data_IF_200109507783
#
_entry.id   IF_200109507783
#
_cell.length_a   1.000
_cell.length_b   1.000
_cell.length_c   1.000
_cell.angle_alpha   90.00
_cell.angle_beta   90.00
_cell.angle_gamma   90.00
#
_symmetry.space_group_name_H-M   'P 1'
#
loop_
_entity.id
_entity.type
_entity.pdbx_description
1 polymer ?
#
# COMPACT_ATOMS: atom_id res chain seq x y z
N UNK A 1 -47.71 -36.09 20.49
CA UNK A 1 -49.30 -35.72 19.85
C UNK A 1 -49.62 -34.81 19.06
N UNK A 2 -49.62 -35.35 17.44
CA UNK A 2 -50.84 -35.45 17.06
C UNK A 2 -51.48 -34.15 16.84
N UNK A 3 -51.71 -34.41 14.98
CA UNK A 3 -52.98 -33.52 14.59
C UNK A 3 -52.84 -32.31 13.61
N UNK A 4 -52.47 -32.71 12.40
CA UNK A 4 -53.29 -32.56 11.34
C UNK A 4 -54.20 -31.62 10.77
N UNK A 5 -54.86 -31.34 9.97
CA UNK A 5 -55.60 -30.89 8.94
C UNK A 5 -55.31 -29.34 8.47
N UNK A 6 -56.00 -29.24 6.88
CA UNK A 6 -56.19 -30.18 6.45
C UNK A 6 -56.96 -28.70 4.79
N UNK A 7 -57.19 -29.31 4.08
CA UNK A 7 -58.19 -28.54 2.62
C UNK A 7 -57.56 -27.34 2.28
N UNK A 8 -57.06 -27.38 0.78
CA UNK A 8 -57.75 -27.85 -0.99
C UNK A 8 -59.30 -27.01 -1.31
N UNK A 9 -59.39 -26.33 -2.14
CA UNK A 9 -60.32 -26.53 -3.18
C UNK A 9 -59.92 -25.54 -4.34
N UNK A 10 -59.78 -26.60 -5.43
CA UNK A 10 -59.76 -25.83 -6.83
C UNK A 10 -61.33 -25.19 -7.20
N UNK A 11 -61.78 -24.57 -8.56
CA UNK A 11 -62.34 -24.41 -9.08
C UNK A 11 -61.64 -23.79 -10.86
N UNK A 12 -61.59 -24.17 -11.93
CA UNK A 12 -62.72 -24.65 -12.85
C UNK A 12 -63.05 -23.18 -13.53
N UNK A 13 -63.95 -22.88 -14.25
CA UNK A 13 -62.85 -23.46 -15.99
C UNK A 13 -63.38 -21.94 -17.05
N UNK A 14 -63.26 -22.53 -18.16
CA UNK A 14 -63.82 -22.29 -19.23
C UNK A 14 -64.06 -21.09 -20.19
N UNK A 15 -63.87 -20.68 -21.34
CA UNK A 15 -64.80 -20.39 -22.44
C UNK A 15 -64.08 -19.76 -23.79
N UNK A 16 -64.62 -20.21 -25.06
CA UNK A 16 -64.69 -19.99 -26.24
C UNK A 16 -63.91 -18.52 -26.87
N UNK A 17 -63.62 -19.51 -27.92
CA UNK A 17 -63.09 -18.42 -29.09
C UNK A 17 -64.17 -18.26 -30.23
N UNK A 18 -64.19 -17.31 -31.13
CA UNK A 18 -64.37 -17.94 -32.51
C UNK A 18 -65.15 -16.73 -33.68
N UNK A 19 -64.18 -16.27 -34.12
CA UNK A 19 -65.26 -15.73 -35.90
C UNK A 19 -65.53 -14.36 -36.13
N UNK A 20 -65.35 -13.49 -36.48
CA UNK A 20 -64.99 -12.93 -37.84
C UNK A 20 -65.93 -11.65 -38.45
N UNK A 21 -64.96 -11.47 -39.60
CA UNK A 21 -65.47 -10.17 -40.44
C UNK A 21 -65.51 -8.80 -40.73
N UNK A 22 -64.90 -8.52 -41.23
CA UNK A 22 -65.18 -7.03 -42.52
C UNK A 22 -64.95 -5.86 -42.36
N UNK A 23 -63.88 -5.46 -43.01
CA UNK A 23 -63.88 -4.21 -44.15
C UNK A 23 -63.71 -2.64 -43.63
N UNK A 24 -62.30 -2.04 -43.64
CA UNK A 24 -62.02 -1.08 -44.86
C UNK A 24 -61.30 -0.36 -43.95
N UNK A 25 -60.24 -0.03 -45.43
CA UNK A 25 -59.53 1.02 -45.24
C UNK A 25 -60.18 2.28 -45.78
N UNK A 26 -60.14 3.60 -45.71
CA UNK A 26 -59.04 4.33 -46.91
C UNK A 26 -58.00 5.65 -45.88
N UNK A 27 -56.97 5.08 -46.28
CA UNK A 27 -55.62 6.48 -46.55
C UNK A 27 -55.80 7.77 -45.55
N UNK A 28 -54.84 7.84 -45.03
CA UNK A 28 -54.16 8.90 -45.32
C UNK A 28 -53.50 10.02 -43.63
N UNK A 29 -52.48 10.20 -44.01
CA UNK A 29 -51.60 10.90 -42.71
C UNK A 29 -51.44 10.75 -41.45
N UNK A 30 -50.41 9.80 -41.12
CA UNK A 30 -50.08 9.67 -39.45
C UNK A 30 -48.25 9.02 -40.12
N UNK A 31 -47.65 10.05 -40.98
CA UNK A 31 -46.11 9.32 -40.75
C UNK A 31 -45.50 11.24 -39.83
N UNK A 32 -44.52 10.53 -39.19
CA UNK A 32 -43.83 11.19 -38.58
C UNK A 32 -43.46 11.90 -37.24
N UNK A 33 -44.69 11.49 -36.29
CA UNK A 33 -44.64 12.51 -34.91
C UNK A 33 -44.59 11.17 -34.27
N UNK A 34 -44.59 9.77 -34.40
CA UNK A 34 -44.07 8.76 -33.19
C UNK A 34 -42.63 7.80 -33.51
N UNK A 35 -41.87 8.33 -34.28
CA UNK A 35 -40.47 7.79 -34.12
C UNK A 35 -39.64 9.19 -33.24
N UNK A 36 -40.00 10.16 -33.46
CA UNK A 36 -39.60 11.43 -32.74
C UNK A 36 -39.05 11.32 -31.20
N UNK A 37 -40.41 10.65 -30.31
CA UNK A 37 -40.50 10.34 -29.40
C UNK A 37 -40.15 8.78 -28.61
N UNK A 38 -39.74 8.51 -29.72
CA UNK A 38 -39.14 6.79 -29.14
C UNK A 38 -37.87 7.12 -29.15
N UNK A 39 -36.94 7.54 -30.26
CA UNK A 39 -35.42 8.33 -30.23
C UNK A 39 -35.08 9.31 -29.44
N UNK A 40 -35.80 9.95 -28.83
CA UNK A 40 -35.62 11.08 -27.79
C UNK A 40 -35.63 10.27 -26.39
N UNK A 41 -36.27 9.21 -26.00
CA UNK A 41 -36.35 8.68 -24.81
C UNK A 41 -34.53 7.41 -24.86
N UNK A 42 -34.81 7.26 -25.62
CA UNK A 42 -33.16 6.44 -26.24
C UNK A 42 -32.24 7.28 -25.81
N UNK A 43 -31.99 8.41 -26.75
CA UNK A 43 -30.68 9.60 -26.55
C UNK A 43 -30.89 10.26 -24.95
N UNK A 44 -32.15 10.55 -24.24
CA UNK A 44 -31.71 10.95 -23.18
C UNK A 44 -31.12 10.10 -22.01
N UNK A 45 -31.42 8.70 -22.00
CA UNK A 45 -30.93 7.60 -21.38
C UNK A 45 -29.25 7.24 -21.67
N UNK A 46 -28.62 8.29 -23.04
CA UNK A 46 -26.99 7.67 -23.10
C UNK A 46 -26.55 9.14 -22.80
N UNK A 47 -27.38 9.91 -22.49
CA UNK A 47 -26.33 11.46 -22.07
C UNK A 47 -26.17 11.17 -20.44
N UNK A 48 -26.79 10.59 -19.75
CA UNK A 48 -26.92 10.43 -18.17
C UNK A 48 -26.34 9.23 -17.88
N UNK A 49 -26.08 8.31 -19.10
CA UNK A 49 -25.17 6.94 -18.68
C UNK A 49 -23.89 7.70 -19.18
N UNK A 50 -23.69 8.39 -19.80
CA UNK A 50 -21.70 8.76 -19.93
C UNK A 50 -21.65 10.01 -18.81
N UNK A 51 -22.26 10.07 -17.75
CA UNK A 51 -22.11 11.18 -17.03
C UNK A 51 -21.63 10.27 -15.86
N UNK A 52 -21.55 8.88 -15.49
CA UNK A 52 -21.90 7.71 -14.49
C UNK A 52 -20.07 7.94 -14.13
N UNK A 53 -19.43 7.35 -15.10
CA UNK A 53 -17.95 7.18 -14.53
C UNK A 53 -16.79 7.83 -15.19
N UNK A 54 -16.69 9.29 -15.67
CA UNK A 54 -15.62 9.65 -15.99
C UNK A 54 -14.88 10.07 -14.31
N UNK A 55 -14.18 8.83 -13.77
CA UNK A 55 -13.48 9.46 -12.85
C UNK A 55 -12.27 9.85 -13.13
N UNK A 56 -12.19 11.63 -12.58
CA UNK A 56 -10.86 12.18 -13.63
C UNK A 56 -10.13 11.59 -12.32
N UNK A 57 -9.46 11.19 -12.85
CA UNK A 57 -8.12 10.73 -12.12
C UNK A 57 -7.17 11.70 -11.25
N UNK A 58 -7.42 11.81 -10.30
CA UNK A 58 -6.32 12.65 -10.04
C UNK A 58 -4.93 12.92 -10.37
N UNK A 59 -4.61 13.92 -10.57
CA UNK A 59 -3.63 14.17 -10.75
C UNK A 59 -2.45 13.64 -9.61
N UNK A 60 -1.07 13.26 -10.49
CA UNK A 60 0.23 12.90 -9.24
C UNK A 60 0.54 14.17 -8.29
N UNK A 61 0.18 15.43 -8.97
CA UNK A 61 0.86 16.77 -7.80
C UNK A 61 -0.34 16.59 -6.92
N UNK A 62 -1.89 17.07 -7.52
CA UNK A 62 -2.87 16.84 -6.59
C UNK A 62 -2.97 15.92 -5.67
N UNK A 63 -2.49 14.75 -5.90
CA UNK A 63 -2.79 13.22 -4.79
C UNK A 63 -1.55 13.69 -3.53
N UNK A 64 -0.03 13.89 -4.02
CA UNK A 64 0.57 14.38 -3.52
C UNK A 64 0.38 15.63 -2.38
N UNK A 65 -0.15 16.50 -2.74
CA UNK A 65 -0.33 17.75 -2.15
C UNK A 65 -1.39 17.55 -0.91
N UNK A 66 -2.32 16.76 -1.66
CA UNK A 66 -3.99 16.25 -0.58
C UNK A 66 -2.69 15.23 0.35
N UNK A 67 -2.27 14.23 0.34
CA UNK A 67 -1.71 13.15 1.38
C UNK A 67 -0.39 14.40 2.29
N UNK A 68 0.06 15.32 1.40
CA UNK A 68 0.93 16.32 2.52
C UNK A 68 0.74 17.06 3.47
N UNK A 69 -0.61 17.82 2.71
CA UNK A 69 -1.65 18.48 3.63
C UNK A 69 -2.43 17.82 4.82
N UNK A 70 -2.63 16.52 5.11
CA UNK A 70 -3.80 15.73 5.92
C UNK A 70 -2.22 14.93 6.85
N UNK A 71 -0.77 15.50 6.17
CA UNK A 71 0.32 14.78 6.95
C UNK A 71 0.41 13.01 7.04
N UNK A 72 -0.43 12.85 5.91
CA UNK A 72 -0.46 10.67 5.37
C UNK A 72 1.10 10.88 4.95
N UNK A 73 1.89 11.98 3.65
CA UNK A 73 3.22 11.29 3.57
C UNK A 73 4.19 11.26 4.77
N UNK A 74 3.86 12.34 5.89
CA UNK A 74 4.84 12.59 7.14
C UNK A 74 4.79 11.12 8.28
N UNK A 75 3.13 11.04 8.24
CA UNK A 75 3.02 9.63 8.69
C UNK A 75 3.72 8.04 7.98
N UNK A 76 3.44 7.59 6.91
CA UNK A 76 4.52 6.86 6.17
C UNK A 76 5.83 6.80 6.46
N UNK A 77 6.31 8.17 5.98
CA UNK A 77 7.64 8.54 6.32
C UNK A 77 8.43 8.15 8.22
N UNK A 78 7.24 8.39 8.57
CA UNK A 78 7.56 8.06 10.19
C UNK A 78 7.53 6.62 10.92
N UNK A 79 6.61 5.80 10.11
CA UNK A 79 6.22 4.65 10.48
C UNK A 79 7.45 3.38 9.44
N UNK A 80 7.65 3.90 8.60
CA UNK A 80 9.13 3.14 7.96
C UNK A 80 10.24 4.04 8.88
N UNK A 81 10.78 4.87 9.47
CA UNK A 81 12.29 4.73 9.98
C UNK A 81 11.86 4.36 11.10
N UNK A 82 10.77 4.34 11.76
CA UNK A 82 10.78 4.10 13.23
C UNK A 82 10.29 2.47 12.85
N UNK A 83 10.40 1.67 12.07
CA UNK A 83 10.12 0.49 11.80
C UNK A 83 12.31 -0.40 11.85
N UNK A 84 12.28 0.84 10.66
CA UNK A 84 13.42 0.06 10.07
C UNK A 84 14.74 0.42 11.62
N UNK A 85 14.36 1.44 12.29
CA UNK A 85 15.68 1.94 13.38
C UNK A 85 15.21 0.87 13.99
N UNK A 86 13.88 0.52 14.94
CA UNK A 86 13.91 -0.77 15.79
C UNK A 86 14.61 -2.02 14.90
N UNK A 87 14.30 -2.78 13.78
CA UNK A 87 14.88 -3.53 12.89
C UNK A 87 16.58 -3.65 12.81
N UNK A 88 17.01 -2.33 12.89
CA UNK A 88 18.38 -2.61 13.04
C UNK A 88 19.06 -2.65 14.46
N UNK A 89 18.30 -2.26 15.37
CA UNK A 89 18.60 -2.18 16.42
C UNK A 89 18.79 -4.15 17.11
N UNK A 90 17.39 -4.58 16.70
CA UNK A 90 17.25 -6.22 17.51
C UNK A 90 17.66 -6.89 16.14
N UNK A 91 18.60 -6.65 14.82
CA UNK A 91 18.56 -7.64 13.96
C UNK A 91 20.04 -8.18 14.56
N UNK A 92 20.23 -9.92 15.07
CA UNK A 92 21.43 -9.77 14.94
C UNK A 92 21.46 -11.25 14.32
N UNK A 93 22.55 -11.23 13.50
CA UNK A 93 22.94 -12.32 12.39
C UNK A 93 23.52 -13.57 13.18
N UNK A 94 24.58 -13.17 13.79
CA UNK A 94 25.24 -14.31 15.22
C UNK A 94 23.71 -14.96 16.25
N UNK A 95 22.99 -14.27 16.39
CA UNK A 95 21.71 -14.71 17.26
C UNK A 95 21.00 -15.69 16.02
N UNK A 96 21.53 -16.08 14.96
CA UNK A 96 20.40 -16.71 14.21
C UNK A 96 19.75 -16.14 12.97
N UNK A 97 19.16 -15.07 13.22
CA UNK A 97 18.81 -14.21 12.23
C UNK A 97 19.05 -13.97 10.61
N UNK A 98 18.19 -14.14 9.65
CA UNK A 98 18.93 -14.38 8.44
C UNK A 98 18.12 -13.19 7.62
N UNK A 99 18.62 -12.76 6.19
CA UNK A 99 17.58 -11.95 5.33
C UNK A 99 15.86 -12.23 5.31
N UNK A 100 15.65 -13.38 5.40
CA UNK A 100 14.00 -13.87 5.57
C UNK A 100 13.58 -13.28 6.87
N UNK A 101 13.95 -13.40 8.14
CA UNK A 101 13.64 -12.83 9.17
C UNK A 101 13.66 -11.15 9.46
N UNK A 102 14.75 -10.68 8.75
CA UNK A 102 14.72 -9.51 8.34
C UNK A 102 13.32 -8.90 7.70
N UNK A 103 13.63 -9.47 6.38
CA UNK A 103 12.34 -8.40 5.42
C UNK A 103 10.86 -9.12 6.01
N UNK A 104 10.74 -10.33 6.90
CA UNK A 104 9.48 -10.33 7.26
C UNK A 104 9.47 -9.65 8.67
N UNK A 105 9.92 -8.98 8.77
CA UNK A 105 10.36 -8.43 10.68
C UNK A 105 10.05 -6.89 10.06
N UNK A 106 10.89 -6.50 8.98
CA UNK A 106 11.18 -5.12 8.75
C UNK A 106 9.13 -4.86 8.02
N UNK A 107 8.30 -5.73 7.53
CA UNK A 107 7.01 -5.68 6.85
C UNK A 107 6.27 -5.68 7.85
N UNK A 108 6.27 -6.50 9.20
CA UNK A 108 5.45 -5.94 9.79
C UNK A 108 5.64 -5.08 11.20
N UNK A 109 6.98 -5.14 11.28
CA UNK A 109 6.97 -3.59 12.00
C UNK A 109 6.19 -2.38 11.49
N UNK A 110 6.15 -2.21 9.90
CA UNK A 110 6.17 -0.73 8.98
C UNK A 110 4.16 -1.15 9.33
N UNK A 111 3.97 -2.10 8.79
CA UNK A 111 2.61 -2.29 9.03
C UNK A 111 1.98 -1.68 10.06
N UNK A 112 2.36 -1.72 11.49
CA UNK A 112 2.29 -2.35 12.90
C UNK A 112 2.29 -0.48 13.23
N UNK A 113 4.16 0.21 12.79
CA UNK A 113 3.83 1.32 13.37
C UNK A 113 2.85 2.07 11.98
N UNK A 114 2.19 1.49 10.57
CA UNK A 114 1.27 2.55 9.79
C UNK A 114 -0.02 2.52 10.85
N UNK A 115 -0.45 1.37 10.95
CA UNK A 115 -1.59 1.32 12.10
C UNK A 115 -1.68 1.73 13.00
N UNK A 116 -0.56 2.29 14.05
CA UNK A 116 -0.12 3.12 15.20
C UNK A 116 -0.74 4.41 15.05
N UNK A 117 0.21 5.05 13.73
CA UNK A 117 -0.14 6.68 13.15
C UNK A 117 -1.35 6.71 12.44
N UNK A 118 -2.30 6.18 11.82
CA UNK A 118 -3.15 6.29 11.61
C UNK A 118 -4.76 5.65 12.17
N UNK A 119 -4.08 5.02 13.66
CA UNK A 119 -5.02 5.01 14.32
C UNK A 119 -5.63 3.75 14.15
N UNK A 120 -5.15 2.74 13.10
CA UNK A 120 -5.83 1.84 12.51
C UNK A 120 -6.15 0.04 13.50
N UNK A 121 -6.39 -1.00 13.32
CA UNK A 121 -6.63 -1.93 13.60
C UNK A 121 -6.20 -2.22 15.40
N UNK A 122 -5.76 -2.11 15.99
CA UNK A 122 -5.69 -2.55 17.01
C UNK A 122 -5.28 -1.20 17.57
N UNK A 123 -5.15 -0.26 17.45
CA UNK A 123 -5.14 0.82 17.68
C UNK A 123 -5.89 1.84 17.12
N UNK A 124 -7.29 1.76 16.78
CA UNK A 124 -8.64 2.59 16.22
C UNK A 124 -9.20 3.13 17.55
N UNK A 125 -9.04 4.26 17.64
CA UNK A 125 -9.88 4.86 18.99
C UNK A 125 -11.49 5.27 18.99
N UNK A 126 -11.91 4.57 20.02
CA UNK A 126 -13.66 4.39 19.89
C UNK A 126 -14.02 5.94 19.97
N UNK A 127 -14.88 6.51 19.35
CA UNK A 127 -15.25 7.78 19.38
C UNK A 127 -16.07 7.93 20.97
N UNK A 128 -16.61 6.80 21.63
CA UNK A 128 -17.44 7.07 22.58
C UNK A 128 -16.30 7.08 24.04
N UNK A 129 -14.77 6.72 23.52
CA UNK A 129 -13.89 7.20 24.79
C UNK A 129 -13.53 8.21 24.64
N UNK A 130 -12.89 8.38 26.24
CA UNK A 130 -12.20 9.91 26.71
C UNK A 130 -10.51 9.82 25.50
N UNK A 131 -10.24 10.98 25.17
CA UNK A 131 -9.21 11.04 24.49
C UNK A 131 -7.75 10.53 24.41
N UNK A 132 -7.40 9.94 25.89
CA UNK A 132 -6.25 9.71 26.78
C UNK A 132 -6.48 8.06 27.08
N UNK A 133 -7.70 7.37 26.73
CA UNK A 133 -7.67 6.22 26.71
C UNK A 133 -6.95 5.82 25.44
N UNK A 134 -6.26 4.26 26.13
CA UNK A 134 -5.32 3.55 24.90
C UNK A 134 -4.19 4.33 24.29
N UNK A 135 -3.48 5.43 24.93
CA UNK A 135 -2.06 5.37 24.97
C UNK A 135 -1.03 4.42 25.58
N UNK A 136 -1.39 3.79 26.61
CA UNK A 136 -0.76 3.02 26.93
C UNK A 136 -0.46 1.88 25.39
N UNK A 137 -1.04 1.51 25.05
CA UNK A 137 -1.29 0.64 23.79
C UNK A 137 -0.71 1.24 22.71
N UNK A 138 -1.26 2.65 22.38
CA UNK A 138 -0.43 3.41 21.19
C UNK A 138 0.98 3.32 21.45
N UNK A 139 1.90 3.72 22.31
CA UNK A 139 3.44 4.12 23.22
C UNK A 139 3.69 3.06 24.01
N UNK A 140 3.32 1.66 23.47
CA UNK A 140 4.28 0.65 24.21
C UNK A 140 4.99 0.18 22.56
N UNK A 141 6.21 -0.09 23.56
CA UNK A 141 6.94 -0.60 22.46
C UNK A 141 7.91 0.79 21.69
N UNK A 142 7.71 1.98 21.73
CA UNK A 142 7.85 2.97 21.13
C UNK A 142 8.85 3.92 22.34
N UNK A 143 10.04 4.07 21.36
CA UNK A 143 11.32 4.94 22.23
C UNK A 143 10.43 6.62 22.80
N UNK A 144 10.90 7.20 23.59
CA UNK A 144 11.00 8.41 23.20
C UNK A 144 10.84 9.61 22.66
N UNK A 145 11.72 9.23 21.68
CA UNK A 145 11.84 10.03 20.15
C UNK A 145 11.11 9.24 19.08
N UNK A 146 10.60 8.08 19.19
CA UNK A 146 9.47 8.00 18.62
C UNK A 146 7.86 8.20 18.68
N UNK A 147 7.95 8.58 19.98
CA UNK A 147 6.45 9.12 20.78
C UNK A 147 6.41 10.76 20.71
N UNK A 148 7.57 11.28 20.93
CA UNK A 148 7.23 12.71 20.46
C UNK A 148 7.59 13.36 18.83
N UNK A 149 7.72 12.61 17.75
CA UNK A 149 8.08 12.47 16.51
C UNK A 149 6.79 11.99 15.82
N UNK A 150 6.09 11.21 16.42
CA UNK A 150 4.91 10.48 16.04
C UNK A 150 3.81 11.79 15.38
N UNK A 151 3.40 11.74 14.26
CA UNK A 151 2.59 12.66 13.37
C UNK A 151 1.26 12.77 14.07
N UNK A 152 0.83 13.60 15.13
CA UNK A 152 -0.56 13.86 15.10
C UNK A 152 -1.76 13.93 13.65
N UNK A 153 -2.32 12.81 13.39
CA UNK A 153 -3.25 12.47 12.31
C UNK A 153 -4.61 12.25 12.75
N UNK A 154 -5.44 12.81 12.13
CA UNK A 154 -7.27 12.95 12.65
C UNK A 154 -7.45 11.29 12.77
N UNK A 155 -8.07 10.33 13.55
CA UNK A 155 -8.36 9.45 13.45
C UNK A 155 -9.75 9.02 12.57
N UNK A 156 -9.52 8.31 11.85
CA UNK A 156 -10.93 8.02 10.49
C UNK A 156 -10.16 8.76 9.10
N UNK A 157 -9.23 9.85 9.08
CA UNK A 157 -8.75 10.17 7.61
C UNK A 157 -8.33 9.02 7.04
N UNK A 158 -7.72 7.96 7.39
CA UNK A 158 -6.75 6.83 6.64
C UNK A 158 -7.86 5.38 7.34
N UNK A 159 -8.23 4.69 7.02
CA UNK A 159 -8.19 3.30 6.88
C UNK A 159 -7.97 2.03 6.53
N UNK A 160 -7.58 1.13 7.01
CA UNK A 160 -7.28 -0.42 6.38
C UNK A 160 -8.01 -0.78 5.32
N UNK A 161 -7.40 -0.87 4.64
CA UNK A 161 -8.15 -1.59 3.16
C UNK A 161 -7.26 -2.39 2.53
N UNK A 162 -7.05 -4.14 2.98
CA UNK A 162 -6.52 -5.01 2.34
C UNK A 162 -7.12 -5.14 1.41
N UNK A 163 -6.27 -5.70 0.68
CA UNK A 163 -6.24 -6.26 -0.93
C UNK A 163 -5.95 -7.64 -1.11
N UNK A 164 -6.90 -8.35 -1.07
CA UNK A 164 -6.69 -9.80 -1.34
C UNK A 164 -5.40 -10.66 -0.43
N UNK A 165 -5.72 -10.35 1.07
CA UNK A 165 -4.56 -10.46 1.79
C UNK A 165 -3.61 -10.05 2.27
N UNK A 166 -3.26 -8.87 1.44
CA UNK A 166 -2.09 -7.90 1.04
C UNK A 166 -2.64 -6.49 2.52
N UNK A 167 -1.74 -6.46 3.57
CA UNK A 167 -1.92 -5.20 3.66
C UNK A 167 -1.84 -3.75 3.30
N UNK A 168 -2.97 -3.10 3.39
CA UNK A 168 -3.28 -2.11 2.16
C UNK A 168 -3.78 -0.31 3.29
N UNK A 169 -4.06 0.75 3.18
CA UNK A 169 -4.28 1.59 3.69
C UNK A 169 -4.97 2.37 3.06
N UNK A 170 -6.07 2.83 3.11
CA UNK A 170 -7.18 3.77 2.02
C UNK A 170 -7.32 5.46 2.78
N UNK A 171 -6.90 6.34 1.82
CA UNK A 171 -6.89 7.79 2.26
C UNK A 171 -8.43 8.59 1.02
N UNK A 172 -9.41 8.15 1.35
CA UNK A 172 -10.88 8.73 0.59
C UNK A 172 -10.69 7.93 -0.63
N UNK A 173 -10.49 8.07 -1.89
CA UNK A 173 -10.68 7.27 -3.28
C UNK A 173 -9.77 6.60 -3.29
N UNK A 174 -8.59 6.72 -2.84
CA UNK A 174 -6.74 6.02 -2.71
C UNK A 174 -6.64 4.72 -1.77
N UNK A 175 -5.94 3.62 -1.97
CA UNK A 175 -5.26 2.73 -1.83
C UNK A 175 -3.71 2.59 -1.95
N UNK A 176 -2.80 2.72 -0.87
CA UNK A 176 -1.85 1.97 -1.34
C UNK A 176 -1.60 0.99 -0.29
N UNK A 177 -1.07 -0.37 -0.76
CA UNK A 177 -0.05 -1.17 -0.27
C UNK A 177 1.46 -1.36 -0.36
N UNK A 178 1.80 -2.63 0.45
CA UNK A 178 3.38 -2.62 0.92
C UNK A 178 4.26 -3.35 -0.43
N UNK A 179 5.00 -3.25 -0.64
CA UNK A 179 5.99 -3.58 -1.80
C UNK A 179 7.61 -3.54 -1.13
N UNK A 180 8.30 -4.33 -0.60
CA UNK A 180 9.71 -4.87 -0.14
C UNK A 180 10.41 -4.62 -1.71
N UNK A 181 11.63 -3.85 -1.46
CA UNK A 181 12.85 -4.24 -2.56
C UNK A 181 13.87 -4.81 -2.16
N UNK A 182 14.83 -5.34 -2.41
CA UNK A 182 16.60 -5.11 -2.48
C UNK A 182 16.76 -3.73 -2.58
N UNK A 183 17.67 -3.45 -1.26
CA UNK A 183 18.88 -1.99 -1.64
C UNK A 183 18.68 -1.68 -2.65
N UNK A 184 19.10 -0.67 -3.10
CA UNK A 184 18.94 0.04 -4.50
C UNK A 184 18.53 -0.42 -4.98
N UNK A 185 17.43 -1.11 -5.27
CA UNK A 185 16.12 -2.02 -6.42
C UNK A 185 14.86 -1.46 -6.35
N UNK A 186 14.80 -0.33 -5.66
CA UNK A 186 13.26 0.27 -5.63
C UNK A 186 12.40 0.37 -7.36
N UNK A 187 13.60 1.26 -8.04
CA UNK A 187 13.51 1.80 -9.24
C UNK A 187 13.51 0.27 -10.23
N UNK A 188 14.04 -0.53 -9.89
CA UNK A 188 13.52 -2.11 -10.63
C UNK A 188 13.10 -3.47 -9.76
N UNK A 189 12.02 -2.38 -9.37
CA UNK A 189 11.02 -3.95 -8.14
C UNK A 189 10.59 -5.15 -9.89
N UNK A 190 10.85 -5.83 -9.26
CA UNK A 190 10.30 -7.18 -10.36
C UNK A 190 9.05 -7.59 -10.29
N UNK A 191 8.03 -7.10 -10.83
CA UNK A 191 6.38 -7.13 -10.83
C UNK A 191 6.16 -8.80 -10.80
N UNK A 192 6.59 -9.20 -11.64
CA UNK A 192 6.33 -10.74 -12.43
C UNK A 192 6.62 -11.50 -10.91
N UNK A 193 7.44 -11.49 -10.02
CA UNK A 193 7.91 -11.99 -9.07
C UNK A 193 7.29 -11.73 -7.59
N UNK A 194 6.66 -10.35 -8.17
CA UNK A 194 5.69 -10.16 -6.36
C UNK A 194 4.39 -11.54 -6.73
N UNK A 195 3.84 -10.89 -5.39
CA UNK A 195 2.12 -11.63 -5.14
C UNK A 195 1.25 -11.20 -6.29
N UNK A 196 0.48 -12.54 -6.58
CA UNK A 196 -0.82 -11.74 -7.88
C UNK A 196 -1.59 -10.78 -7.40
N UNK A 197 -1.61 -10.04 -6.11
CA UNK A 197 -2.53 -8.86 -5.83
C UNK A 197 -1.59 -7.54 -6.63
N UNK A 198 -0.11 -8.00 -6.06
CA UNK A 198 0.83 -6.60 -6.50
C UNK A 198 1.26 -7.02 -8.68
N UNK A 199 0.73 -7.73 -8.76
CA UNK A 199 0.89 -8.42 -10.15
C UNK A 199 -0.61 -7.34 -10.48
N UNK A 200 -1.50 -7.23 -9.73
CA UNK A 200 -2.43 -6.78 -10.50
C UNK A 200 -2.86 -5.31 -10.20
N UNK A 201 -2.03 -4.97 -9.79
CA UNK A 201 -2.19 -3.33 -9.24
C UNK A 201 -0.86 -2.82 -9.85
N UNK A 202 0.21 -3.79 -10.13
CA UNK A 202 1.22 -3.17 -11.83
C UNK A 202 0.21 -3.08 -13.11
N UNK A 203 -0.86 -3.50 -13.00
CA UNK A 203 -1.30 -3.81 -13.89
C UNK A 203 -2.60 -2.70 -14.23
N UNK A 204 -3.06 -2.32 -13.23
CA UNK A 204 -4.36 -1.12 -13.02
C UNK A 204 -4.18 0.03 -14.09
N UNK A 205 -3.12 0.40 -14.44
CA UNK A 205 -3.43 1.59 -14.75
C UNK A 205 -2.66 1.59 -16.25
N UNK A 206 -2.07 0.46 -16.74
CA UNK A 206 -1.58 0.20 -18.42
C UNK A 206 -2.71 0.31 -19.43
N UNK A 207 -4.09 -0.04 -18.67
CA UNK A 207 -5.24 0.20 -19.74
C UNK A 207 -5.75 1.31 -20.13
N UNK A 208 -5.09 1.82 -21.67
CA UNK A 208 -5.83 2.52 -22.51
C UNK A 208 -7.24 1.54 -22.96
N UNK A 209 -7.64 2.91 -23.22
CA UNK A 209 -9.42 3.02 -23.32
C UNK A 209 -10.48 1.56 -24.37
N UNK A 210 -9.45 0.23 -24.26
CA UNK A 210 -9.91 -0.59 -24.60
C UNK A 210 -9.68 -1.72 -23.47
N UNK A 211 -10.55 -1.65 -22.43
CA UNK A 211 -10.59 -3.23 -21.64
C UNK A 211 -10.63 -4.43 -22.35
N UNK A 212 -9.51 -5.37 -22.43
CA UNK A 212 -9.97 -6.95 -22.32
C UNK A 212 -10.76 -7.03 -20.70
N UNK A 213 -11.92 -7.73 -21.02
CA UNK A 213 -12.40 -7.97 -19.78
C UNK A 213 -11.74 -9.32 -19.24
N UNK A 214 -11.93 -9.06 -17.68
CA UNK A 214 -11.21 -9.61 -16.90
C UNK A 214 -10.96 -12.27 -16.84
N UNK A 215 -11.58 -11.78 -18.23
CA UNK A 215 -11.20 -13.25 -18.35
C UNK A 215 -10.46 -14.10 -19.18
N UNK A 216 -9.81 -13.16 -19.73
CA UNK A 216 -8.39 -13.56 -21.01
C UNK A 216 -7.22 -14.07 -20.45
N UNK A 217 -7.04 -13.32 -18.98
CA UNK A 217 -5.59 -14.01 -18.57
C UNK A 217 -6.10 -15.22 -17.26
N UNK A 218 -6.72 -15.03 -16.88
CA UNK A 218 -7.26 -16.46 -15.88
C UNK A 218 -7.82 -17.64 -16.91
N UNK A 219 -8.13 -18.05 -18.06
CA UNK A 219 -8.70 -18.59 -18.60
C UNK A 219 -7.49 -19.66 -19.39
N UNK A 220 -6.10 -19.46 -19.03
CA UNK A 220 -4.80 -19.91 -19.60
C UNK A 220 -4.22 -20.60 -18.05
N UNK A 221 -4.47 -20.05 -16.97
CA UNK A 221 -3.35 -20.76 -16.11
C UNK A 221 -4.36 -21.49 -14.86
N UNK A 222 -5.69 -22.11 -15.43
CA UNK A 222 -6.21 -23.40 -14.53
C UNK A 222 -5.40 -24.53 -14.03
N UNK A 223 -4.46 -24.22 -13.18
CA UNK A 223 -4.26 -25.71 -12.64
C UNK A 223 -3.50 -25.31 -11.32
N UNK A 224 -4.90 -25.09 -9.71
CA UNK A 224 -4.99 -25.04 -8.85
C UNK A 224 -6.25 -24.63 -8.28
N UNK A 225 -6.37 -25.96 -7.34
CA UNK A 225 -7.62 -25.83 -6.59
C UNK A 225 -8.01 -24.95 -5.63
N UNK A 226 -7.58 -23.48 -6.06
CA UNK A 226 -8.10 -22.13 -4.96
C UNK A 226 -9.03 -21.41 -5.46
N UNK A 227 -10.24 -21.61 -5.78
CA UNK A 227 -11.03 -20.83 -6.26
C UNK A 227 -11.43 -19.68 -5.37
N UNK A 228 -10.69 -18.28 -4.76
CA UNK A 228 -10.88 -17.49 -4.15
C UNK A 228 -12.00 -16.39 -4.73
N UNK A 229 -13.35 -16.66 -3.68
CA UNK A 229 -14.37 -15.98 -4.25
C UNK A 229 -14.10 -14.27 -4.62
N UNK A 230 -14.41 -13.72 -5.11
CA UNK A 230 -14.19 -12.33 -5.18
C UNK A 230 -15.07 -11.83 -4.49
N UNK A 231 -15.41 -10.67 -4.22
CA UNK A 231 -16.13 -10.22 -3.21
C UNK A 231 -16.78 -8.22 -3.64
N UNK A 232 -16.04 -7.92 -4.29
CA UNK A 232 -16.25 -6.39 -5.21
C UNK A 232 -14.85 -6.02 -5.70
N UNK A 233 -15.48 -4.84 -6.62
CA UNK A 233 -14.80 -4.42 -7.69
C UNK A 233 -13.19 -4.08 -7.24
N UNK A 234 -12.18 -4.59 -7.37
CA UNK A 234 -10.36 -4.65 -7.32
C UNK A 234 -10.27 -3.08 -7.99
N UNK A 235 -10.97 -2.32 -8.40
CA UNK A 235 -10.18 -1.34 -8.71
C UNK A 235 -11.58 0.43 -8.56
N UNK A 236 -12.53 -0.39 -6.85
CA UNK A 236 -12.98 0.59 -6.26
C UNK A 236 -12.01 1.96 -6.05
N UNK A 237 -11.19 1.72 -6.33
CA UNK A 237 -9.69 3.12 -5.85
C UNK A 237 -8.71 2.31 -6.74
N UNK A 238 -8.09 3.89 -6.84
CA UNK A 238 -6.81 4.07 -7.44
C UNK A 238 -5.69 3.27 -6.28
N UNK A 239 -5.27 2.09 -6.78
CA UNK A 239 -4.15 1.63 -5.74
C UNK A 239 -2.60 2.22 -6.46
N UNK A 240 -1.92 2.35 -5.29
CA UNK A 240 -0.82 2.79 -5.30
C UNK A 240 0.41 1.78 -4.59
N UNK A 241 1.35 1.91 -4.91
CA UNK A 241 2.42 0.96 -3.80
C UNK A 241 3.23 2.04 -3.14
N UNK A 242 3.66 2.08 -1.61
CA UNK A 242 4.49 2.13 -1.08
C UNK A 242 5.91 1.31 -0.96
N UNK A 243 6.80 1.81 -1.92
CA UNK A 243 7.97 0.78 -2.12
C UNK A 243 8.98 0.88 -0.96
N UNK A 244 9.59 -0.17 -0.41
CA UNK A 244 10.65 -0.04 0.56
C UNK A 244 11.72 -0.61 0.98
N UNK A 245 13.23 0.02 1.01
CA UNK A 245 13.98 -0.84 1.30
C UNK A 245 14.97 -1.02 2.51
N UNK A 246 15.68 -1.54 2.98
CA UNK A 246 16.49 -1.17 3.95
C UNK A 246 17.95 -2.73 3.90
N UNK A 247 19.01 -1.81 3.73
CA UNK A 247 20.07 -2.49 3.68
C UNK A 247 20.56 -2.56 5.46
N UNK A 248 20.59 -4.15 5.79
CA UNK A 248 21.36 -4.20 7.51
C UNK A 248 22.94 -3.77 7.45
N UNK A 249 23.28 -3.72 6.29
CA UNK A 249 25.02 -3.73 6.62
C UNK A 249 25.21 -1.92 6.31
N UNK A 250 24.58 -1.49 5.43
CA UNK A 250 24.91 0.03 5.24
C UNK A 250 23.82 1.03 6.02
N UNK A 251 22.88 0.26 6.35
CA UNK A 251 21.99 1.22 7.01
C UNK A 251 21.15 2.14 6.42
N UNK A 252 21.41 1.73 4.72
CA UNK A 252 20.53 2.52 3.79
C UNK A 252 19.62 2.28 3.32
N UNK A 253 18.86 3.41 3.07
CA UNK A 253 17.14 3.11 3.36
C UNK A 253 16.51 3.88 2.44
N UNK A 254 15.65 3.47 1.25
CA UNK A 254 14.63 3.97 0.23
C UNK A 254 13.30 3.56 0.78
N UNK A 255 12.24 4.57 0.68
CA UNK A 255 11.53 4.71 0.86
C UNK A 255 10.67 5.57 -0.95
N UNK A 256 9.59 5.39 -0.95
CA UNK A 256 8.84 5.98 -2.43
C UNK A 256 7.46 5.47 -2.44
N UNK A 257 6.44 6.52 -2.25
CA UNK A 257 5.62 6.18 -2.64
C UNK A 257 5.31 6.33 -4.40
N UNK A 258 4.26 5.39 -5.30
CA UNK A 258 4.12 5.28 -6.37
C UNK A 258 3.01 5.01 -7.09
N UNK A 259 3.11 5.20 -8.77
CA UNK A 259 2.44 4.53 -9.50
C UNK A 259 2.91 3.64 -10.32
N UNK A 260 3.13 1.68 -9.67
CA UNK A 260 3.62 0.90 -10.47
C UNK A 260 2.65 0.61 -12.02
N UNK A 261 4.00 0.36 -12.25
CA UNK A 261 3.73 0.14 -13.96
C UNK A 261 4.35 -1.82 -14.76
N UNK A 262 3.07 -1.97 -14.82
CA UNK A 262 3.84 -4.04 -15.07
C UNK A 262 4.83 -3.85 -16.26
N UNK A 263 6.25 -4.55 -15.78
CA UNK A 263 7.49 -4.24 -16.37
C UNK A 263 8.12 -6.04 -16.95
N UNK A 264 6.88 -6.42 -17.64
CA UNK A 264 7.16 -7.98 -18.02
C UNK A 264 8.41 -8.38 -18.75
N UNK A 265 8.62 -7.18 -19.07
CA UNK A 265 10.14 -6.53 -20.09
C UNK A 265 11.09 -5.94 -19.21
N UNK A 266 11.29 -6.01 -18.17
CA UNK A 266 12.22 -5.24 -17.57
C UNK A 266 12.44 -3.81 -17.24
N UNK A 267 11.67 -3.32 -17.87
CA UNK A 267 11.27 -1.74 -18.11
C UNK A 267 10.87 -1.01 -16.61
N UNK A 268 11.04 -0.07 -16.57
CA UNK A 268 10.58 1.19 -15.39
C UNK A 268 9.24 0.35 -14.74
N UNK A 269 9.62 0.34 -13.36
CA UNK A 269 8.89 -0.42 -12.05
C UNK A 269 7.77 0.75 -12.13
N UNK A 270 8.08 1.70 -12.54
CA UNK A 270 6.96 2.93 -12.04
C UNK A 270 6.71 3.93 -13.20
N UNK A 271 5.40 4.04 -13.11
CA UNK A 271 5.07 5.40 -13.87
C UNK A 271 5.48 6.57 -13.38
N UNK A 272 5.31 7.00 -12.05
CA UNK A 272 5.90 7.46 -11.34
C UNK A 272 6.39 7.11 -10.04
N UNK A 273 6.85 7.97 -9.20
CA UNK A 273 7.19 8.00 -8.19
C UNK A 273 7.85 8.96 -7.09
N UNK A 274 7.41 9.33 -5.94
CA UNK A 274 7.94 10.63 -5.15
C UNK A 274 9.09 9.80 -3.88
N UNK A 275 9.44 10.47 -3.96
CA UNK A 275 11.00 9.78 -2.80
C UNK A 275 10.33 10.85 -1.41
N UNK A 276 9.77 9.64 0.06
CA UNK A 276 9.55 10.17 0.87
C UNK A 276 11.10 10.32 1.91
N UNK A 277 12.16 9.99 1.84
CA UNK A 277 13.04 10.58 3.02
C UNK A 277 13.64 11.72 2.30
N UNK A 278 13.65 12.01 1.48
CA UNK A 278 13.94 13.31 0.97
C UNK A 278 13.31 14.55 1.45
N UNK A 279 14.21 15.57 2.51
CA UNK A 279 13.67 16.91 2.28
C UNK A 279 13.25 17.14 4.23
N UNK A 280 13.39 15.95 4.65
CA UNK A 280 12.86 15.90 6.04
C UNK A 280 14.21 15.06 7.11
N UNK A 281 14.58 15.84 6.76
CA UNK A 281 16.43 16.23 7.96
C UNK A 281 15.76 16.38 9.11
N UNK A 282 16.29 15.48 10.49
CA UNK A 282 15.46 16.04 11.85
C UNK A 282 15.83 17.17 11.76
N UNK A 283 15.05 18.28 12.64
CA UNK A 283 15.03 19.49 12.67
C UNK A 283 16.05 20.59 12.68
N UNK A 284 16.69 21.17 11.67
CA UNK A 284 17.89 22.22 11.50
C UNK A 284 17.28 22.98 10.43
N UNK A 285 17.38 25.16 10.77
CA UNK A 285 17.07 25.32 10.20
C UNK A 285 17.49 25.69 8.45
N UNK A 286 16.89 26.13 7.42
CA UNK A 286 17.12 27.00 6.38
C UNK A 286 18.24 27.53 6.73
N UNK A 287 19.44 27.28 6.39
CA UNK A 287 20.46 28.01 5.82
C UNK A 287 21.46 27.53 4.78
N UNK A 288 21.59 28.55 4.02
CA UNK A 288 22.35 28.55 2.30
C UNK A 288 22.98 27.66 2.08
N UNK A 289 23.71 27.15 0.61
CA UNK A 289 23.97 26.54 0.03
C UNK A 289 25.32 27.65 0.23
N UNK A 290 26.33 26.55 1.07
CA UNK A 290 27.90 27.16 1.16
C UNK A 290 28.50 25.86 0.50
N UNK A 291 28.76 26.06 -0.92
CA UNK A 291 30.51 25.44 -1.26
C UNK A 291 31.06 24.54 -0.36
N UNK A 292 31.36 23.54 -0.66
CA UNK A 292 32.32 22.34 -0.12
C UNK A 292 33.47 23.85 0.34
N UNK A 293 33.62 24.37 1.20
CA UNK A 293 35.04 24.36 2.29
C UNK A 293 35.56 23.03 2.34
N UNK A 294 36.64 22.40 1.99
CA UNK A 294 37.07 21.83 2.52
C UNK A 294 38.04 22.32 3.88
N UNK A 295 37.93 21.56 4.54
CA UNK A 295 38.24 21.39 6.22
C UNK A 295 39.83 20.55 6.08
N UNK A 296 40.52 21.78 6.18
CA UNK A 296 41.81 20.95 6.37
C UNK A 296 41.75 20.21 7.90
N UNK A 297 42.49 19.53 7.79
CA UNK A 297 42.59 18.75 9.42
C UNK A 297 43.31 19.65 10.81
N UNK A 298 42.93 18.99 11.22
CA UNK A 298 43.28 20.19 13.16
C UNK A 298 44.36 19.70 12.95
N UNK A 299 45.87 19.67 12.91
CA UNK A 299 46.80 19.15 13.55
C UNK A 299 46.91 19.72 15.32
N UNK A 300 46.07 18.94 16.07
CA UNK A 300 46.31 18.53 17.76
C UNK A 300 48.09 17.78 17.29
N UNK A 301 48.69 18.74 18.44
CA UNK A 301 50.26 18.31 18.51
C UNK A 301 49.94 17.10 19.51
N UNK A 302 50.04 15.79 19.20
CA UNK A 302 50.30 14.72 19.90
C UNK A 302 51.14 14.85 21.51
N UNK A 303 50.26 13.87 22.34
CA UNK A 303 50.92 14.06 23.43
C UNK A 303 52.27 13.17 23.26
N UNK A 304 53.41 13.26 24.38
CA UNK A 304 54.64 12.84 24.51
C UNK A 304 54.33 11.07 25.26
N UNK A 305 53.81 10.28 24.83
CA UNK A 305 53.65 9.01 25.43
C UNK A 305 55.01 8.12 25.29
N UNK A 306 55.43 8.41 26.95
CA UNK A 306 56.85 7.42 27.24
C UNK A 306 56.86 6.20 27.48
N UNK A 307 57.11 5.56 26.48
CA UNK A 307 57.18 3.81 25.98
C UNK A 307 57.93 3.64 27.48
N UNK A 308 57.48 2.58 28.02
CA UNK A 308 58.18 1.61 29.06
C UNK A 308 59.06 0.46 28.86
N UNK A 309 60.14 0.71 28.67
CA UNK A 309 60.88 -0.22 28.14
C UNK A 309 60.49 -1.84 28.66
N UNK A 310 60.44 -2.88 27.59
CA UNK A 310 60.28 -4.41 28.25
C UNK A 310 61.33 -4.76 28.87
N UNK A 311 61.43 -5.15 30.09
CA UNK A 311 62.03 -5.91 31.11
C UNK A 311 63.08 -6.82 29.91
N UNK A 312 64.60 -6.74 30.08
CA UNK A 312 64.88 -8.17 28.98
C UNK A 312 64.88 -9.69 29.88
N UNK A 313 64.52 -10.10 28.79
CA UNK A 313 63.98 -11.79 29.61
C UNK A 313 65.41 -12.07 30.46
N UNK A 314 65.55 -12.47 31.71
CA UNK A 314 66.23 -13.31 32.36
C UNK A 314 65.97 -14.19 31.97
N UNK A 315 67.18 -15.23 31.32
CA UNK A 315 67.30 -16.91 31.12
C UNK A 315 67.81 -17.46 31.91
N UNK A 316 66.55 -17.86 33.02
CA UNK A 316 66.70 -18.63 34.22
C UNK A 316 67.28 -19.98 33.52
N UNK A 317 68.21 -20.50 33.11
CA UNK A 317 68.83 -21.68 33.59
C UNK A 317 69.54 -22.20 34.73
N UNK A 318 67.86 -22.66 35.42
CA UNK A 318 68.65 -23.89 36.33
C UNK A 318 67.35 -24.65 36.18
N UNK A 319 67.57 -26.11 35.87
CA UNK A 319 67.29 -27.67 36.85
C UNK A 319 68.04 -28.75 35.77
N UNK A 320 68.83 -29.28 35.89
CA UNK A 320 69.57 -30.10 38.11
C UNK A 320 70.06 -31.32 37.52
N UNK A 321 70.45 -31.44 38.65
CA UNK A 321 71.03 -32.45 38.74
C UNK A 321 72.44 -32.61 40.02
N UNK A 322 71.53 -33.49 41.39
CA UNK A 322 72.90 -33.57 42.56
C UNK A 322 72.63 -34.55 42.12
N UNK A 323 73.76 -35.85 42.49
CA UNK A 323 74.29 -36.44 42.89
C UNK A 323 75.44 -37.53 42.10
#
# INVERSE_FOLDING_TARGET
>A
MTGELGRDLRAEARGCAACACRDRSPRAKCGAVWVARALMWFSFTRSLLRMVYARAMMSQEQLCNQLGETGVLAGIAWAYRSAASRLVEDFSESAGYNATCAGVGLLALFADRLDRVFSCGKYAVDPDQTEDSGLDLLYAELTSDEVATLPKIAAGIVSRSDLNGSAGWRFGGVRWLLASARSGGIDAIEWTGKSPTKQLVARQFGKSEKSPSLFDDYARNVDSDELFVWNGDPFDVDSFVVGYSLDLVTYGRELVLGQSRWNPDGTSAWYWTMDLLAGQAPGGARGDAAEHAFVQPDEVPDAPVKLRRPAASQVNNTVGGNQ
#
